data_IF_421153220921
#
_entry.id   IF_421153220921
#
_cell.length_a   1.000
_cell.length_b   1.000
_cell.length_c   1.000
_cell.angle_alpha   90.00
_cell.angle_beta   90.00
_cell.angle_gamma   90.00
#
_symmetry.space_group_name_H-M   'P 1'
#
loop_
_entity.id
_entity.type
_entity.pdbx_description
1 polymer ?
#
# COMPACT_ATOMS: atom_id res chain seq x y z
N UNK A 1 -5.13 -10.35 7.83
CA UNK A 1 -4.76 -9.56 7.29
C UNK A 1 -5.42 -8.46 6.67
N UNK A 2 -5.82 -6.92 6.94
CA UNK A 2 -6.56 -6.61 6.72
C UNK A 2 -6.76 -6.84 4.34
N UNK A 3 -7.86 -6.92 3.90
CA UNK A 3 -8.00 -6.70 2.93
C UNK A 3 -8.31 -5.74 2.19
N UNK A 4 -7.52 -4.93 1.39
CA UNK A 4 -7.65 -3.50 0.96
C UNK A 4 -8.09 -3.81 -0.41
N UNK A 5 -8.31 -4.91 -0.86
CA UNK A 5 -9.65 -5.01 -1.93
C UNK A 5 -11.11 -4.82 -1.75
N UNK A 6 -11.11 -5.51 -0.40
CA UNK A 6 -12.53 -5.14 -0.02
C UNK A 6 -13.03 -3.83 0.61
N UNK A 7 -12.09 -3.33 1.16
CA UNK A 7 -11.99 -1.71 1.64
C UNK A 7 -12.24 -1.09 0.03
N UNK A 8 -11.97 -0.98 -0.83
CA UNK A 8 -12.26 -0.72 -2.21
C UNK A 8 -13.26 -0.59 -2.80
N UNK A 9 -13.50 -2.14 -2.78
CA UNK A 9 -15.24 -2.49 -2.85
C UNK A 9 -16.30 -2.17 -2.03
N UNK A 10 -15.99 -2.32 -0.79
CA UNK A 10 -16.80 -1.25 0.06
C UNK A 10 -17.14 0.02 -0.40
N UNK A 11 -15.67 0.77 -0.26
CA UNK A 11 -15.95 2.61 -0.61
C UNK A 11 -16.62 2.46 -1.97
N UNK A 12 -16.40 1.34 -3.35
CA UNK A 12 -17.01 1.97 -4.73
C UNK A 12 -19.20 1.71 -4.32
N UNK A 13 -19.08 0.69 -3.89
CA UNK A 13 -20.65 0.78 -3.23
C UNK A 13 -21.07 1.91 -2.56
N UNK A 14 -20.33 2.46 -1.51
CA UNK A 14 -21.34 2.81 -0.33
C UNK A 14 -20.84 4.20 -0.48
N UNK A 15 -19.80 4.66 -1.39
CA UNK A 15 -19.36 6.06 -1.65
C UNK A 15 -18.76 6.05 -2.87
N UNK A 16 -19.10 5.92 -3.85
CA UNK A 16 -18.96 5.88 -5.01
C UNK A 16 -18.02 6.89 -5.61
N UNK A 17 -18.41 8.10 -5.22
CA UNK A 17 -18.45 9.78 -5.49
C UNK A 17 -16.36 9.48 -4.90
N UNK A 18 -16.25 9.24 -3.73
CA UNK A 18 -15.20 9.00 -3.01
C UNK A 18 -13.97 8.28 -3.70
N UNK A 19 -14.76 6.88 -3.79
CA UNK A 19 -13.85 5.85 -4.33
C UNK A 19 -13.22 6.06 -5.89
N UNK A 20 -13.92 7.04 -6.75
CA UNK A 20 -13.27 7.20 -7.99
C UNK A 20 -12.05 8.01 -7.48
N UNK A 21 -11.55 8.51 -6.24
CA UNK A 21 -10.10 9.31 -6.20
C UNK A 21 -9.28 8.67 -5.12
N UNK A 22 -10.00 7.94 -4.79
CA UNK A 22 -8.45 6.66 -4.09
C UNK A 22 -7.83 5.62 -5.30
N UNK A 23 -6.52 5.72 -4.98
CA UNK A 23 -5.77 5.10 -5.68
C UNK A 23 -4.84 3.84 -5.20
N UNK A 24 -5.14 2.65 -5.29
CA UNK A 24 -4.22 1.87 -4.38
C UNK A 24 -3.08 1.60 -4.55
N UNK A 25 -1.87 1.65 -4.03
CA UNK A 25 -0.47 1.83 -4.91
C UNK A 25 0.17 0.79 -4.29
N UNK A 26 0.58 -0.31 -4.80
CA UNK A 26 1.63 -1.16 -4.14
C UNK A 26 2.90 -0.96 -4.52
N UNK A 27 4.15 -0.93 -3.80
CA UNK A 27 5.37 -0.79 -3.82
C UNK A 27 6.57 -1.65 -3.76
N UNK A 28 6.88 -2.22 -4.00
CA UNK A 28 7.84 -3.18 -4.03
C UNK A 28 8.94 -2.60 -3.17
N UNK A 29 9.45 -3.40 -2.01
CA UNK A 29 10.93 -2.92 -0.96
C UNK A 29 12.14 -3.72 -1.67
N UNK A 30 12.01 -5.11 -2.63
CA UNK A 30 12.85 -5.70 -3.12
C UNK A 30 13.29 -5.24 -4.44
N UNK A 31 13.78 -4.25 -5.12
CA UNK A 31 14.16 -4.28 -6.56
C UNK A 31 14.82 -5.19 -7.47
N UNK A 32 15.43 -6.31 -6.82
CA UNK A 32 16.39 -6.60 -6.89
C UNK A 32 15.68 -8.34 -7.60
N UNK A 33 15.12 -8.84 -7.07
CA UNK A 33 13.82 -9.82 -7.72
C UNK A 33 12.32 -9.59 -8.22
N UNK A 34 12.18 -8.17 -7.74
CA UNK A 34 10.59 -7.23 -8.21
C UNK A 34 10.59 -6.94 -9.36
N UNK A 35 10.88 -7.51 -10.82
CA UNK A 35 11.02 -6.39 -11.93
C UNK A 35 9.62 -6.29 -12.56
N UNK A 36 9.34 -5.61 -12.82
CA UNK A 36 7.86 -5.35 -13.94
C UNK A 36 7.36 -6.54 -14.21
N UNK A 37 8.02 -7.41 -15.08
CA UNK A 37 7.51 -8.22 -15.51
C UNK A 37 6.64 -9.97 -14.24
N UNK A 38 7.82 -9.56 -13.40
CA UNK A 38 7.35 -10.71 -12.06
C UNK A 38 6.20 -9.78 -10.99
N UNK A 39 6.22 -8.72 -11.11
CA UNK A 39 4.87 -7.66 -10.49
C UNK A 39 3.46 -7.97 -11.31
N UNK A 40 3.44 -7.85 -12.54
CA UNK A 40 2.53 -8.00 -13.53
C UNK A 40 1.82 -9.13 -13.58
N UNK A 41 2.45 -10.64 -13.44
CA UNK A 41 2.22 -11.37 -13.13
C UNK A 41 1.79 -11.80 -11.52
N UNK A 42 2.34 -11.22 -10.56
CA UNK A 42 1.71 -10.89 -9.44
C UNK A 42 0.29 -10.41 -9.11
N UNK A 43 0.59 -9.36 -9.56
CA UNK A 43 -0.81 -8.44 -9.49
C UNK A 43 -2.18 -9.31 -10.17
N UNK A 44 -2.16 -10.27 -11.05
CA UNK A 44 -2.97 -10.47 -11.77
C UNK A 44 -4.00 -11.49 -10.33
N UNK A 45 -3.38 -11.30 -9.46
CA UNK A 45 -4.15 -12.31 -7.77
C UNK A 45 -4.62 -10.91 -6.62
N UNK A 46 -4.38 -10.15 -6.93
CA UNK A 46 -4.94 -8.73 -6.68
C UNK A 46 -5.79 -7.75 -7.51
N UNK A 47 -6.95 -7.06 -6.79
CA UNK A 47 -7.88 -6.51 -6.78
C UNK A 47 -6.96 -6.08 -8.04
N UNK A 48 -8.45 -5.38 -9.36
CA UNK A 48 -7.86 -5.08 -10.36
C UNK A 48 -6.87 -3.42 -10.48
N UNK A 49 -8.04 -2.71 -9.23
CA UNK A 49 -7.14 -1.14 -9.42
C UNK A 49 -5.71 -0.78 -8.63
N UNK A 50 -4.99 -1.94 -7.85
CA UNK A 50 -3.76 -1.59 -7.70
C UNK A 50 -3.06 -1.59 -8.73
N UNK A 51 -1.83 -0.29 -8.39
CA UNK A 51 -1.17 0.20 -9.62
C UNK A 51 0.66 -0.82 -8.99
N UNK A 52 1.10 -1.23 -9.40
CA UNK A 52 2.20 -1.95 -8.64
C UNK A 52 3.33 -1.31 -9.18
N UNK A 53 4.18 -0.81 -8.16
CA UNK A 53 5.67 0.36 -8.53
C UNK A 53 6.70 -0.64 -8.03
N UNK A 54 8.02 -0.50 -8.98
CA UNK A 54 9.24 -0.54 -8.36
C UNK A 54 9.80 0.47 -9.12
N UNK A 55 11.66 0.06 -8.72
CA UNK A 55 12.49 1.23 -9.02
C UNK A 55 13.31 0.94 -9.04
N UNK A 56 14.61 1.49 -9.06
CA UNK A 56 16.39 0.96 -8.77
C UNK A 56 16.06 1.26 -7.39
N UNK A 57 17.22 0.18 -6.75
CA UNK A 57 17.76 0.29 -5.61
C UNK A 57 17.41 1.86 -4.82
N UNK A 58 18.31 2.33 -5.10
CA UNK A 58 18.34 4.06 -4.70
C UNK A 58 17.24 4.57 -4.52
N UNK A 59 16.18 3.89 -5.53
CA UNK A 59 14.58 5.01 -5.49
C UNK A 59 14.26 4.16 -4.37
N UNK A 60 13.93 3.04 -4.31
CA UNK A 60 13.39 2.07 -3.13
C UNK A 60 13.93 2.53 -1.87
N UNK A 61 15.43 2.50 -1.89
CA UNK A 61 15.75 3.36 -0.56
C UNK A 61 15.53 4.57 0.05
N UNK A 62 15.27 5.40 -0.93
CA UNK A 62 14.71 6.44 -1.03
C UNK A 62 13.29 6.83 -0.30
N UNK A 63 12.24 6.28 -1.18
CA UNK A 63 11.12 5.80 -0.62
C UNK A 63 11.19 5.31 0.82
N UNK A 64 11.73 4.41 1.07
CA UNK A 64 11.46 3.60 2.52
C UNK A 64 11.86 4.57 3.35
N UNK A 65 13.21 5.27 3.32
CA UNK A 65 12.98 6.20 4.68
C UNK A 65 12.24 7.62 4.31
N UNK A 66 11.76 7.57 3.59
CA UNK A 66 10.82 9.03 3.36
C UNK A 66 9.59 8.68 4.19
N UNK A 67 9.27 7.23 3.85
CA UNK A 67 7.87 6.76 4.78
C UNK A 67 8.03 6.17 6.16
N UNK A 68 9.69 6.06 6.16
CA UNK A 68 10.03 5.56 7.75
C UNK A 68 9.96 3.46 7.68
N UNK A 69 9.97 3.22 5.97
CA UNK A 69 9.61 1.70 6.27
C UNK A 69 10.78 1.04 6.36
N UNK A 70 10.64 0.16 7.54
CA UNK A 70 12.32 -0.79 8.18
C UNK A 70 11.94 -1.57 6.67
N UNK A 71 13.51 -2.65 6.15
CA UNK A 71 13.32 -3.57 5.10
C UNK A 71 14.93 -3.85 5.34
N UNK A 72 14.68 -5.07 5.85
CA UNK A 72 16.14 -5.68 5.95
C UNK A 72 16.16 -6.99 5.10
N UNK A 73 17.29 -7.63 4.57
CA UNK A 73 17.14 -9.03 4.01
C UNK A 73 17.76 -9.71 5.21
N UNK A 74 16.95 -11.24 4.83
CA UNK A 74 17.66 -12.22 5.79
C UNK A 74 18.73 -12.58 5.16
N UNK A 75 19.44 -13.51 5.83
CA UNK A 75 20.41 -14.35 5.28
C UNK A 75 20.11 -15.32 4.44
N UNK A 76 20.72 -15.54 3.27
CA UNK A 76 20.45 -16.52 1.82
C UNK A 76 20.92 -17.90 2.50
N UNK A 77 19.37 -18.57 1.85
CA UNK A 77 19.72 -20.57 1.98
C UNK A 77 20.25 -20.73 1.37
N UNK A 78 20.61 -21.67 1.15
CA UNK A 78 21.80 -22.73 0.55
C UNK A 78 21.36 -22.64 -1.35
N UNK A 79 19.75 -22.64 -1.20
CA UNK A 79 19.38 -22.29 -2.57
C UNK A 79 19.57 -21.22 -3.13
N UNK A 80 20.42 -20.14 -2.36
CA UNK A 80 20.23 -19.00 -3.03
C UNK A 80 19.07 -17.78 -2.61
N UNK A 81 17.88 -18.55 -1.89
CA UNK A 81 16.81 -17.83 -1.75
C UNK A 81 17.09 -16.63 -0.53
N UNK A 82 15.83 -15.77 -0.08
CA UNK A 82 16.32 -14.87 0.90
C UNK A 82 14.82 -14.33 1.02
N UNK A 83 14.46 -13.93 2.51
CA UNK A 83 13.27 -13.48 3.14
C UNK A 83 13.67 -12.03 2.89
N UNK A 84 12.73 -11.04 2.77
CA UNK A 84 12.79 -9.48 3.43
C UNK A 84 11.61 -9.15 4.33
N UNK A 85 12.29 -9.24 5.57
CA UNK A 85 11.70 -8.46 6.79
C UNK A 85 11.49 -6.66 6.48
N UNK A 86 9.89 -6.69 6.41
CA UNK A 86 9.87 -5.19 6.69
C UNK A 86 8.57 -4.65 7.16
N UNK A 87 8.53 -3.39 7.30
CA UNK A 87 7.40 -2.84 8.11
C UNK A 87 6.19 -3.03 7.48
N UNK A 88 4.97 -3.51 8.19
CA UNK A 88 3.68 -3.88 7.52
C UNK A 88 2.55 -3.03 8.17
N UNK A 89 2.57 -1.59 7.00
CA UNK A 89 2.00 -0.56 7.80
C UNK A 89 1.40 -0.25 6.10
N UNK A 90 0.07 0.35 5.74
CA UNK A 90 -0.98 0.98 4.69
C UNK A 90 -0.58 2.85 4.84
N UNK A 91 0.00 3.30 4.21
CA UNK A 91 -0.36 4.62 4.58
C UNK A 91 -1.43 4.84 3.56
N UNK A 92 -2.24 5.92 4.02
CA UNK A 92 -3.54 7.01 3.49
C UNK A 92 -2.91 8.16 2.96
N UNK A 93 -2.63 8.92 2.07
CA UNK A 93 -3.15 10.14 1.67
C UNK A 93 -3.98 10.69 1.09
N UNK A 94 -4.94 12.00 1.63
CA UNK A 94 -5.60 12.31 1.07
C UNK A 94 -5.54 13.01 -0.18
N UNK A 95 -6.20 14.70 -0.41
CA UNK A 95 -6.57 14.54 -1.68
C UNK A 95 -5.19 16.14 -1.62
N UNK A 96 -4.89 16.24 -0.95
CA UNK A 96 -3.87 17.26 -0.83
C UNK A 96 -2.61 17.07 -0.96
N UNK A 97 -2.33 15.60 -0.99
CA UNK A 97 -1.40 14.72 -0.43
C UNK A 97 -0.40 14.41 1.10
N UNK A 98 -1.12 15.10 1.53
CA UNK A 98 -0.73 15.19 2.61
C UNK A 98 -0.83 13.88 3.29
N UNK A 99 0.10 13.11 4.57
CA UNK A 99 0.03 11.72 5.14
C UNK A 99 -1.34 12.05 5.99
N UNK A 100 -2.22 11.30 5.71
CA UNK A 100 -3.62 11.41 6.42
C UNK A 100 -4.07 10.30 7.57
N UNK A 101 -3.44 9.12 7.54
CA UNK A 101 -3.66 8.26 8.19
C UNK A 101 -3.15 6.91 8.11
N UNK A 102 -2.01 5.81 9.02
CA UNK A 102 -1.81 4.85 8.72
C UNK A 102 -2.48 3.73 9.32
N UNK A 103 -2.93 2.63 8.47
CA UNK A 103 -2.93 1.02 8.66
C UNK A 103 -2.30 0.15 8.92
N UNK A 104 -3.01 -0.72 10.26
CA UNK A 104 -1.74 -1.48 10.59
C UNK A 104 -2.57 -3.02 9.89
N UNK A 105 -1.70 -4.40 9.45
CA UNK A 105 -2.23 -5.49 8.87
C UNK A 105 -3.78 -6.36 9.99
N UNK A 106 -3.67 -5.92 11.04
CA UNK A 106 -4.64 -6.13 11.80
C UNK A 106 -5.91 -5.60 11.28
N UNK A 107 -6.07 -4.60 11.41
CA UNK A 107 -7.53 -3.59 11.13
C UNK A 107 -8.40 -4.14 10.52
N UNK A 108 -9.39 -4.14 10.58
CA UNK A 108 -10.57 -4.44 9.85
C UNK A 108 -10.90 -4.01 8.64
N UNK A 109 -11.37 -4.25 7.50
CA UNK A 109 -11.49 -3.64 6.41
C UNK A 109 -12.69 -2.39 6.58
N UNK A 110 -13.91 -3.02 7.70
CA UNK A 110 -14.89 -1.68 8.01
C UNK A 110 -14.40 -0.44 8.72
N UNK A 111 -13.43 -0.80 9.40
CA UNK A 111 -12.58 0.43 10.36
C UNK A 111 -11.95 1.40 9.40
N UNK A 112 -10.86 0.65 8.51
CA UNK A 112 -10.09 1.18 6.83
C UNK A 112 -11.45 2.21 6.50
N UNK A 113 -12.02 1.74 6.06
CA UNK A 113 -13.38 2.44 5.19
C UNK A 113 -13.78 3.66 6.05
N UNK A 114 -14.69 3.22 7.34
CA UNK A 114 -14.94 4.66 7.79
C UNK A 114 -13.89 5.43 8.25
N UNK A 115 -12.79 5.47 8.36
CA UNK A 115 -11.38 6.41 8.69
C UNK A 115 -11.11 6.75 7.35
N UNK A 116 -11.20 6.18 5.94
CA UNK A 116 -11.13 6.57 4.63
C UNK A 116 -12.09 7.91 4.46
N UNK A 117 -13.13 7.00 4.91
CA UNK A 117 -14.15 8.28 4.52
C UNK A 117 -14.40 9.56 6.06
N UNK A 118 -14.04 9.38 7.00
CA UNK A 118 -13.84 10.54 8.04
C UNK A 118 -12.41 11.53 7.48
N UNK A 119 -11.51 11.01 6.82
CA UNK A 119 -10.29 12.28 6.61
C UNK A 119 -10.90 12.29 5.36
N UNK A 120 -11.30 11.79 4.21
CA UNK A 120 -11.81 12.64 3.04
C UNK A 120 -13.10 13.25 3.17
N UNK A 121 -13.72 13.18 4.71
CA UNK A 121 -14.96 14.43 4.41
C UNK A 121 -14.68 15.30 5.24
N UNK A 122 -13.70 15.30 6.19
CA UNK A 122 -13.20 16.35 7.38
C UNK A 122 -13.32 17.65 6.96
N UNK A 123 -13.98 18.66 6.90
CA UNK A 123 -13.99 20.10 6.51
C UNK A 123 -13.61 20.45 8.03
N UNK A 124 -12.12 21.08 8.40
CA UNK A 124 -11.74 21.88 9.58
C UNK A 124 -12.80 23.01 9.49
N UNK A 125 -13.38 23.29 10.55
CA UNK A 125 -14.49 24.28 10.87
C UNK A 125 -13.29 25.95 10.73
N UNK A 126 -13.43 26.83 9.79
CA UNK A 126 -12.68 28.30 10.01
C UNK A 126 -12.50 28.96 10.81
#
# INVERSE_FOLDING_TARGET
MVKVGQVLDTLKKDYPQLAGNIKPIFVSVDPARDSLKALKEYAKDFHPEYIFLTGSPEQVQQMAKKYRVYVSKADETEDGDYLVDHSIVIYFHDDTGDLADCFTQSMRPTDVTEKIVERMTFVPEM
#
